data_IF_647148575142
#
_entry.id   IF_647148575142
#
_cell.length_a   1.000
_cell.length_b   1.000
_cell.length_c   1.000
_cell.angle_alpha   90.00
_cell.angle_beta   90.00
_cell.angle_gamma   90.00
#
_symmetry.space_group_name_H-M   'P 1'
#
loop_
_entity.id
_entity.type
_entity.pdbx_description
1 polymer ?
#
# COMPACT_ATOMS: atom_id res chain seq x y z
N UNK A 1 -61.93 13.45 -20.53
CA UNK A 1 -60.91 12.84 -20.31
C UNK A 1 -59.71 13.30 -20.51
N UNK A 2 -58.48 13.09 -19.05
CA UNK A 2 -57.25 13.46 -19.26
C UNK A 2 -56.38 12.57 -19.18
N UNK A 3 -55.44 12.14 -19.85
CA UNK A 3 -54.70 11.43 -20.56
C UNK A 3 -53.78 11.42 -18.53
N UNK A 4 -53.81 10.26 -17.75
CA UNK A 4 -53.31 10.17 -16.67
C UNK A 4 -51.73 9.49 -16.98
N UNK A 5 -50.85 10.78 -17.23
CA UNK A 5 -49.51 10.26 -17.86
C UNK A 5 -48.76 9.35 -17.03
N UNK A 6 -48.92 8.17 -16.85
CA UNK A 6 -48.19 7.38 -16.20
C UNK A 6 -46.27 7.71 -16.19
N UNK A 7 -45.95 8.50 -15.51
CA UNK A 7 -44.76 8.21 -14.56
C UNK A 7 -44.34 6.70 -14.36
N UNK A 8 -43.60 6.36 -15.60
CA UNK A 8 -42.82 5.23 -15.13
C UNK A 8 -41.98 5.43 -14.53
N UNK A 9 -41.80 5.03 -13.19
CA UNK A 9 -40.61 5.35 -11.89
C UNK A 9 -39.96 4.05 -12.57
N UNK A 10 -38.79 4.97 -13.42
CA UNK A 10 -37.77 4.13 -13.62
C UNK A 10 -36.46 4.15 -12.31
N UNK A 11 -36.89 2.11 -12.41
CA UNK A 11 -36.31 1.37 -11.18
C UNK A 11 -35.17 2.20 -11.21
N UNK A 12 -34.65 2.42 -10.03
CA UNK A 12 -33.50 2.88 -9.75
C UNK A 12 -32.19 2.35 -9.77
N UNK A 13 -31.59 1.98 -10.77
CA UNK A 13 -30.37 1.07 -10.86
C UNK A 13 -29.35 1.13 -9.88
N UNK A 14 -29.48 -0.03 -9.20
CA UNK A 14 -28.72 -0.79 -8.05
C UNK A 14 -27.09 -1.34 -8.60
N UNK A 15 -25.85 -0.42 -8.51
CA UNK A 15 -24.76 -1.36 -8.59
C UNK A 15 -24.70 -1.98 -8.00
N UNK A 16 -23.55 -3.00 -8.37
CA UNK A 16 -23.16 -4.01 -7.88
C UNK A 16 -21.51 -3.51 -7.57
N UNK A 17 -20.56 -3.63 -6.80
CA UNK A 17 -18.86 -3.99 -6.74
C UNK A 17 -19.04 -4.92 -5.53
N UNK A 18 -17.49 -6.18 -7.07
CA UNK A 18 -17.12 -6.84 -6.26
C UNK A 18 -15.66 -6.37 -5.48
N UNK A 19 -15.80 -6.37 -4.26
CA UNK A 19 -14.41 -6.36 -3.43
C UNK A 19 -13.56 -7.13 -3.08
N UNK A 20 -12.21 -7.56 -4.01
CA UNK A 20 -11.56 -8.63 -3.63
C UNK A 20 -10.23 -8.39 -2.90
N UNK A 21 -9.70 -8.54 -1.64
CA UNK A 21 -8.64 -8.88 -1.10
C UNK A 21 -8.42 -9.80 0.04
N UNK A 22 -6.83 -9.70 -0.11
CA UNK A 22 -6.10 -10.37 1.16
C UNK A 22 -6.18 -10.92 2.65
N UNK A 23 -6.26 -9.54 2.79
CA UNK A 23 -6.06 -8.57 4.07
C UNK A 23 -6.68 -7.53 4.11
N UNK A 24 -7.42 -6.84 4.66
CA UNK A 24 -7.85 -5.31 5.10
C UNK A 24 -9.09 -4.79 5.12
N UNK A 25 -9.96 -6.08 5.27
CA UNK A 25 -11.76 -5.36 5.85
C UNK A 25 -11.82 -4.53 6.50
N UNK A 26 -11.05 -4.50 8.04
CA UNK A 26 -11.08 -4.47 9.34
C UNK A 26 -10.16 -3.14 9.41
N UNK A 27 -9.75 -2.76 8.71
CA UNK A 27 -9.34 -1.11 8.22
C UNK A 27 -9.64 0.50 8.32
N UNK A 28 -9.04 0.87 9.25
CA UNK A 28 -10.03 2.55 8.90
C UNK A 28 -10.39 3.28 7.35
N UNK A 29 -9.18 2.70 6.64
CA UNK A 29 -9.07 3.62 5.41
C UNK A 29 -10.15 2.51 4.21
N UNK A 30 -11.15 0.94 4.20
CA UNK A 30 -11.49 0.44 3.64
C UNK A 30 -13.10 1.85 4.05
N UNK A 31 -13.56 2.00 5.13
CA UNK A 31 -14.43 3.06 5.20
C UNK A 31 -13.91 4.20 4.69
N UNK A 32 -13.01 4.69 4.41
CA UNK A 32 -12.37 5.88 3.27
C UNK A 32 -13.24 5.71 1.87
N UNK A 33 -13.16 4.59 1.60
CA UNK A 33 -13.25 4.26 0.08
C UNK A 33 -14.89 4.05 0.16
N UNK A 34 -15.55 3.77 0.88
CA UNK A 34 -16.96 3.62 0.98
C UNK A 34 -17.31 5.12 1.58
N UNK A 35 -17.02 5.70 1.85
CA UNK A 35 -16.90 7.11 2.31
C UNK A 35 -17.03 7.93 1.16
N UNK A 36 -16.32 7.95 0.48
CA UNK A 36 -15.97 8.50 -1.11
C UNK A 36 -16.82 8.15 -1.98
N UNK A 37 -17.13 6.77 -1.79
CA UNK A 37 -18.25 6.47 -2.97
C UNK A 37 -19.86 6.90 -2.59
N UNK A 38 -20.31 7.45 -1.61
CA UNK A 38 -21.00 8.02 -0.90
C UNK A 38 -20.74 9.37 -1.28
N UNK A 39 -19.56 10.17 -0.90
CA UNK A 39 -20.19 11.36 -1.06
C UNK A 39 -19.96 11.57 -2.63
N UNK A 40 -19.79 11.12 -3.21
CA UNK A 40 -19.88 10.83 -4.74
C UNK A 40 -21.42 10.11 -5.40
N UNK A 41 -22.64 9.91 -4.54
CA UNK A 41 -23.50 9.68 -5.06
C UNK A 41 -23.81 8.21 -4.88
N UNK A 42 -22.84 7.32 -4.44
CA UNK A 42 -23.28 5.72 -4.41
C UNK A 42 -22.90 5.16 -3.24
N UNK A 43 -24.55 4.90 -2.33
CA UNK A 43 -24.44 4.70 -1.10
C UNK A 43 -24.91 3.04 -1.30
N UNK A 44 -24.51 2.83 -0.38
CA UNK A 44 -25.30 0.55 0.26
C UNK A 44 -26.56 1.50 0.69
N UNK A 45 -27.27 0.36 0.51
CA UNK A 45 -28.77 0.30 0.95
C UNK A 45 -29.68 1.58 -0.10
N UNK A 46 -28.93 2.20 -0.82
CA UNK A 46 -29.99 3.08 -1.54
C UNK A 46 -29.39 2.85 -3.68
N UNK A 47 -28.01 2.95 -3.83
CA UNK A 47 -28.04 2.49 -5.11
C UNK A 47 -26.69 2.09 -5.28
N UNK A 48 -26.36 0.98 -4.67
CA UNK A 48 -25.02 0.17 -4.21
C UNK A 48 -25.37 -0.54 -3.13
N UNK A 49 -24.33 -2.02 -4.07
CA UNK A 49 -24.01 -2.69 -3.27
C UNK A 49 -22.46 -3.77 -3.28
N UNK A 50 -21.79 -3.56 -2.22
CA UNK A 50 -20.27 -3.88 -2.21
C UNK A 50 -20.74 -5.73 -1.57
N UNK A 51 -20.13 -6.12 -2.58
CA UNK A 51 -19.90 -7.77 -2.51
C UNK A 51 -18.55 -8.11 -1.88
N UNK A 52 -18.33 -8.32 -0.84
CA UNK A 52 -16.88 -8.25 0.11
C UNK A 52 -16.24 -9.84 0.11
N UNK A 53 -15.09 -9.73 -0.60
CA UNK A 53 -14.27 -11.45 -0.50
C UNK A 53 -13.07 -10.62 0.09
N UNK A 54 -13.15 -11.04 1.26
CA UNK A 54 -11.62 -11.11 1.36
C UNK A 54 -11.57 -12.53 2.79
N UNK A 55 -9.90 -12.70 1.84
CA UNK A 55 -9.42 -14.17 2.19
C UNK A 55 -8.44 -14.16 3.92
N UNK A 56 -8.25 -13.15 4.64
CA UNK A 56 -8.06 -13.25 5.81
C UNK A 56 -6.95 -13.77 5.45
N UNK A 57 -5.67 -13.46 4.82
CA UNK A 57 -4.58 -13.88 4.89
C UNK A 57 -4.26 -15.51 4.43
N UNK A 58 -5.83 -15.95 3.68
CA UNK A 58 -5.66 -17.22 3.31
C UNK A 58 -5.85 -17.16 1.79
N UNK A 59 -4.38 -16.67 1.05
CA UNK A 59 -4.61 -16.29 -0.22
C UNK A 59 -4.82 -17.37 -1.30
N UNK A 60 -4.78 -18.69 -0.56
CA UNK A 60 -5.19 -19.55 -1.34
C UNK A 60 -7.17 -19.92 -1.71
N UNK A 61 -7.41 -18.85 -0.86
CA UNK A 61 -9.06 -18.75 -1.09
C UNK A 61 -9.39 -17.80 -2.26
N UNK A 62 -8.69 -16.94 -2.63
CA UNK A 62 -8.46 -15.97 -3.30
C UNK A 62 -9.04 -16.37 -4.88
N UNK A 63 -8.57 -17.40 -5.39
CA UNK A 63 -9.11 -17.41 -6.78
C UNK A 63 -10.73 -18.43 -6.87
N UNK A 64 -11.25 -18.95 -5.94
CA UNK A 64 -12.55 -19.06 -6.20
C UNK A 64 -13.06 -18.00 -5.56
N UNK A 65 -13.19 -16.90 -4.76
CA UNK A 65 -13.96 -15.39 -4.53
C UNK A 65 -13.23 -14.99 -5.37
N UNK A 66 -12.66 -14.62 -6.48
CA UNK A 66 -12.64 -14.14 -7.81
C UNK A 66 -13.96 -15.01 -8.42
N UNK A 67 -13.57 -16.18 -8.78
CA UNK A 67 -14.39 -16.69 -9.77
C UNK A 67 -16.00 -16.26 -9.37
N UNK A 68 -16.75 -16.13 -7.88
CA UNK A 68 -17.70 -16.12 -7.42
C UNK A 68 -17.94 -14.57 -8.18
N UNK A 69 -17.26 -13.66 -7.69
CA UNK A 69 -17.55 -11.91 -7.95
C UNK A 69 -18.02 -12.52 -9.52
N UNK A 70 -17.29 -12.66 -10.13
CA UNK A 70 -17.23 -13.04 -12.02
C UNK A 70 -18.89 -13.81 -12.01
N UNK A 71 -19.44 -14.63 -11.63
CA UNK A 71 -20.65 -15.26 -11.48
C UNK A 71 -21.78 -14.51 -11.23
N UNK A 72 -21.29 -13.58 -10.09
CA UNK A 72 -22.47 -12.68 -9.66
C UNK A 72 -22.54 -11.41 -10.71
N UNK A 73 -21.66 -11.36 -12.08
CA UNK A 73 -21.64 -10.37 -12.69
C UNK A 73 -21.76 -9.05 -12.15
N UNK A 74 -20.89 -8.69 -11.81
CA UNK A 74 -21.13 -7.62 -11.24
C UNK A 74 -20.59 -6.27 -11.82
N UNK A 75 -20.85 -4.96 -11.22
CA UNK A 75 -20.40 -4.01 -12.17
C UNK A 75 -19.07 -3.82 -12.57
N UNK A 76 -18.66 -3.59 -11.08
CA UNK A 76 -16.93 -3.23 -11.34
C UNK A 76 -16.45 -4.23 -10.12
N UNK A 77 -15.22 -4.78 -10.32
CA UNK A 77 -14.21 -5.33 -9.31
C UNK A 77 -13.46 -4.50 -9.02
N UNK A 78 -13.39 -3.88 -7.67
CA UNK A 78 -12.14 -4.18 -7.14
C UNK A 78 -10.87 -4.77 -6.35
N UNK A 79 -10.22 -5.10 -6.85
CA UNK A 79 -8.79 -6.06 -6.66
C UNK A 79 -7.34 -5.31 -5.22
N UNK A 80 -7.51 -5.69 -4.46
CA UNK A 80 -6.20 -4.78 -4.14
C UNK A 80 -5.04 -5.82 -3.37
N UNK A 81 -4.07 -5.24 -4.13
CA UNK A 81 -2.48 -5.72 -4.94
C UNK A 81 -2.38 -6.55 -6.03
N UNK A 82 -1.32 -6.97 -6.23
CA UNK A 82 -1.24 -7.08 -7.57
C UNK A 82 -2.13 -8.70 -7.68
N UNK A 83 -1.51 -9.65 -7.07
CA UNK A 83 -2.17 -10.91 -6.95
C UNK A 83 -3.78 -10.67 -7.27
N UNK A 84 -4.83 -10.38 -6.48
CA UNK A 84 -5.75 -10.41 -6.39
C UNK A 84 -6.22 -9.79 -7.77
N UNK A 85 -5.78 -8.80 -8.66
CA UNK A 85 -5.68 -7.97 -10.14
C UNK A 85 -5.45 -9.03 -11.05
N UNK A 86 -4.27 -9.49 -11.21
CA UNK A 86 -3.82 -10.66 -11.68
C UNK A 86 -5.11 -11.92 -11.98
N UNK A 87 -5.38 -12.32 -10.63
CA UNK A 87 -6.84 -13.37 -10.63
C UNK A 87 -7.62 -13.48 -11.74
N UNK A 88 -8.06 -11.63 -10.84
CA UNK A 88 -9.61 -11.37 -11.72
C UNK A 88 -9.22 -11.04 -13.52
N UNK A 89 -8.16 -10.68 -13.88
CA UNK A 89 -7.83 -10.22 -15.57
C UNK A 89 -7.65 -11.84 -16.22
N UNK A 90 -7.33 -12.70 -15.53
CA UNK A 90 -7.22 -14.04 -16.08
C UNK A 90 -8.90 -14.27 -16.12
N UNK A 91 -9.75 -14.17 -15.61
CA UNK A 91 -11.25 -14.76 -15.53
C UNK A 91 -12.23 -14.03 -16.16
N UNK A 92 -11.99 -13.09 -16.49
CA UNK A 92 -12.89 -11.74 -17.40
C UNK A 92 -12.09 -10.86 -18.19
N UNK A 93 -12.81 -10.59 -19.25
CA UNK A 93 -12.27 -9.70 -20.05
C UNK A 93 -13.18 -8.60 -20.03
N UNK A 94 -14.27 -8.87 -19.33
CA UNK A 94 -15.62 -8.00 -19.87
C UNK A 94 -15.55 -7.19 -18.83
N UNK A 95 -15.72 -7.70 -17.43
CA UNK A 95 -16.07 -6.93 -16.19
C UNK A 95 -14.34 -5.98 -15.60
N UNK A 96 -14.56 -4.63 -16.08
CA UNK A 96 -14.05 -3.39 -15.35
C UNK A 96 -13.23 -3.61 -14.12
N UNK A 97 -12.10 -3.44 -14.16
CA UNK A 97 -11.61 -3.76 -12.89
C UNK A 97 -10.42 -2.33 -12.30
N UNK A 98 -10.64 -2.41 -11.21
CA UNK A 98 -9.71 -1.71 -10.48
C UNK A 98 -8.93 -1.70 -9.06
N UNK A 99 -7.80 -1.92 -10.16
CA UNK A 99 -6.65 -2.26 -8.93
C UNK A 99 -6.13 -1.61 -8.07
N UNK A 100 -5.95 -1.38 -6.94
CA UNK A 100 -5.73 -0.51 -5.42
C UNK A 100 -4.31 -1.17 -5.38
N UNK A 101 -3.26 -0.11 -4.82
CA UNK A 101 -2.07 -0.44 -4.40
C UNK A 101 -1.39 -1.67 -5.27
N UNK A 102 -1.54 -1.87 -6.63
CA UNK A 102 -0.42 -2.19 -7.50
C UNK A 102 0.75 -1.80 -6.95
N UNK A 103 1.94 -2.88 -7.39
CA UNK A 103 3.21 -2.05 -7.30
C UNK A 103 3.51 -2.96 -8.37
N UNK A 104 4.65 -2.33 -9.50
CA UNK A 104 4.91 -2.43 -10.46
C UNK A 104 4.42 -3.10 -11.20
N UNK A 105 3.09 -3.00 -11.52
CA UNK A 105 2.13 -3.71 -12.26
C UNK A 105 2.74 -3.91 -14.15
N UNK A 106 3.31 -3.46 -14.62
CA UNK A 106 4.22 -3.70 -15.92
C UNK A 106 4.97 -4.93 -15.69
N UNK A 107 6.05 -4.50 -14.83
CA UNK A 107 6.82 -5.54 -14.75
C UNK A 107 6.14 -7.44 -14.42
N UNK A 108 4.73 -6.62 -13.44
CA UNK A 108 4.50 -8.45 -13.37
C UNK A 108 3.37 -8.43 -14.75
N UNK A 109 3.19 -7.54 -15.13
CA UNK A 109 2.48 -7.98 -16.90
C UNK A 109 0.53 -7.67 -15.97
N UNK A 110 0.57 -6.61 -15.13
CA UNK A 110 -0.80 -6.56 -15.14
C UNK A 110 -1.56 -5.43 -15.90
N UNK A 111 -0.42 -4.32 -16.13
CA UNK A 111 -1.03 -3.36 -17.24
C UNK A 111 0.32 -3.55 -18.19
N UNK A 112 -0.31 -2.87 -19.42
CA UNK A 112 0.43 -2.59 -20.55
C UNK A 112 1.46 -1.88 -20.25
N UNK A 113 1.05 -0.48 -19.90
CA UNK A 113 1.84 0.38 -19.68
C UNK A 113 0.57 1.12 -18.61
N UNK A 114 1.46 2.04 -18.08
CA UNK A 114 0.70 3.00 -16.45
C UNK A 114 0.19 3.52 -16.97
N UNK A 115 0.35 4.91 -18.80
CA UNK A 115 -0.30 5.36 -19.41
C UNK A 115 -1.50 4.76 -20.36
N UNK A 116 -1.43 3.77 -20.81
CA UNK A 116 -2.67 2.72 -21.64
C UNK A 116 -2.46 1.47 -20.79
N UNK A 117 -3.08 1.15 -19.51
CA UNK A 117 -3.29 0.03 -18.95
C UNK A 117 -3.26 -1.03 -19.72
N UNK A 118 -4.55 -1.06 -20.85
CA UNK A 118 -4.72 -1.92 -21.86
C UNK A 118 -6.27 -2.58 -21.36
N UNK A 119 -6.71 -3.70 -21.70
CA UNK A 119 -7.88 -4.77 -21.69
C UNK A 119 -8.80 -3.83 -20.23
N UNK A 120 -9.21 -4.62 -19.48
CA UNK A 120 -10.56 -4.38 -19.11
C UNK A 120 -10.35 -3.62 -17.44
N UNK A 121 -8.86 -3.11 -17.00
CA UNK A 121 -8.19 -2.71 -16.03
C UNK A 121 -7.78 -1.51 -16.06
N UNK A 122 -7.64 -0.75 -14.69
CA UNK A 122 -6.72 0.50 -14.49
C UNK A 122 -6.63 0.42 -12.96
N UNK A 123 -6.26 1.51 -12.55
CA UNK A 123 -6.17 1.65 -10.78
C UNK A 123 -4.35 2.41 -10.69
N UNK A 124 -4.05 2.19 -9.36
CA UNK A 124 -2.95 2.93 -8.95
C UNK A 124 -2.04 1.85 -8.83
N UNK A 125 -0.56 2.35 -9.24
CA UNK A 125 0.25 1.58 -8.78
C UNK A 125 1.31 2.58 -7.87
N UNK A 126 1.40 1.46 -6.83
CA UNK A 126 2.34 2.80 -5.72
C UNK A 126 4.20 2.17 -5.44
N UNK A 127 4.46 1.59 -6.66
CA UNK A 127 5.93 1.35 -7.10
C UNK A 127 6.51 2.84 -7.18
N UNK A 128 7.64 2.89 -6.30
CA UNK A 128 8.03 4.17 -6.39
C UNK A 128 9.70 3.98 -6.03
N UNK A 129 10.68 3.43 -6.32
CA UNK A 129 12.04 3.50 -6.12
C UNK A 129 12.80 5.24 -5.18
N UNK A 130 12.18 5.70 -6.08
CA UNK A 130 12.77 7.68 -5.94
C UNK A 130 11.74 7.97 -4.39
N UNK A 131 10.60 7.35 -3.92
CA UNK A 131 10.32 7.37 -2.64
C UNK A 131 10.90 6.81 -1.79
N UNK A 132 10.82 5.41 -2.13
CA UNK A 132 11.88 5.00 -0.86
C UNK A 132 13.09 5.06 -0.29
N UNK A 133 14.01 6.11 -1.68
CA UNK A 133 15.16 6.50 -1.58
C UNK A 133 15.04 7.77 -0.66
N UNK A 134 14.02 9.04 -1.26
CA UNK A 134 13.34 9.97 -0.18
C UNK A 134 13.58 9.92 1.70
N UNK A 135 12.46 8.39 1.58
CA UNK A 135 12.84 7.76 2.72
C UNK A 135 13.65 7.79 3.34
N UNK A 136 14.56 7.20 3.00
CA UNK A 136 16.09 7.00 3.19
C UNK A 136 17.06 8.49 3.50
N UNK A 137 16.53 9.61 2.82
CA UNK A 137 17.21 10.54 2.90
C UNK A 137 17.13 11.46 4.51
N UNK A 138 15.50 11.21 4.38
CA UNK A 138 15.24 11.71 5.69
C UNK A 138 15.57 11.04 7.37
N UNK A 139 15.77 9.52 7.02
CA UNK A 139 16.37 8.89 7.74
C UNK A 139 17.68 9.33 7.92
N UNK A 140 18.62 9.55 7.03
CA UNK A 140 20.10 9.90 7.01
C UNK A 140 20.22 11.49 7.90
N UNK A 141 18.96 12.23 7.65
CA UNK A 141 19.29 13.60 7.99
C UNK A 141 19.02 13.48 9.88
N UNK A 142 18.74 12.18 10.35
CA UNK A 142 18.27 12.12 11.48
C UNK A 142 19.44 11.17 12.18
N UNK A 143 19.93 10.29 11.82
CA UNK A 143 21.20 9.24 11.66
C UNK A 143 22.33 9.69 10.91
N UNK A 144 23.44 11.01 10.67
CA UNK A 144 23.88 11.39 10.01
C UNK A 144 25.46 10.67 9.46
N UNK A 145 25.39 9.62 10.33
CA UNK A 145 26.36 8.46 10.02
C UNK A 145 26.06 7.25 9.35
N UNK A 146 24.68 7.07 9.00
CA UNK A 146 23.75 5.89 8.63
C UNK A 146 24.70 5.88 7.15
N UNK A 147 25.50 4.48 6.78
CA UNK A 147 26.34 4.28 6.00
C UNK A 147 26.03 2.74 5.45
N UNK A 148 25.06 2.33 6.01
CA UNK A 148 24.65 0.82 6.29
C UNK A 148 23.14 0.55 6.51
N UNK A 149 22.64 0.19 5.26
CA UNK A 149 21.24 0.10 5.55
C UNK A 149 20.87 -1.48 5.77
N UNK A 150 19.77 -1.86 6.40
CA UNK A 150 19.83 -3.46 6.42
C UNK A 150 17.98 -3.01 6.07
N UNK A 151 17.87 -3.90 4.50
CA UNK A 151 16.77 -3.99 3.83
C UNK A 151 16.62 -4.93 3.78
N UNK A 152 14.62 -4.91 4.53
CA UNK A 152 13.90 -5.94 4.68
C UNK A 152 13.30 -6.41 3.63
N UNK A 153 13.38 -7.15 3.04
CA UNK A 153 12.50 -7.90 1.51
C UNK A 153 11.81 -9.23 1.12
N UNK A 154 10.54 -9.38 0.54
CA UNK A 154 10.07 -11.05 0.35
C UNK A 154 10.21 -10.58 -1.13
N UNK A 155 11.21 -11.98 -1.30
CA UNK A 155 11.84 -11.76 -2.89
C UNK A 155 10.75 -12.31 -4.06
N UNK A 156 9.79 -13.09 -3.55
CA UNK A 156 8.80 -13.93 -3.81
C UNK A 156 7.66 -13.12 -4.96
N UNK A 157 7.57 -11.21 -4.78
CA UNK A 157 6.78 -11.03 -5.93
C UNK A 157 8.08 -11.03 -7.04
N UNK A 158 7.64 -10.44 -8.45
CA UNK A 158 8.54 -10.77 -9.51
C UNK A 158 8.87 -9.90 -9.68
N UNK A 159 8.76 -8.31 -9.43
CA UNK A 159 9.24 -7.18 -9.51
C UNK A 159 10.32 -7.08 -8.33
N UNK A 160 9.72 -7.94 -7.14
CA UNK A 160 10.91 -7.46 -5.68
C UNK A 160 12.37 -7.42 -5.94
N UNK A 161 12.77 -8.19 -6.91
CA UNK A 161 14.06 -8.50 -7.49
C UNK A 161 14.83 -7.24 -7.98
N UNK A 162 14.10 -6.63 -9.13
CA UNK A 162 14.29 -5.01 -10.00
C UNK A 162 14.28 -3.84 -9.27
N UNK A 163 13.24 -3.98 -8.07
CA UNK A 163 12.82 -2.70 -6.83
C UNK A 163 13.98 -2.09 -6.12
N UNK A 164 13.95 -3.96 -5.56
CA UNK A 164 15.45 -3.61 -4.45
C UNK A 164 16.87 -3.11 -4.89
N UNK A 165 17.28 -3.65 -6.56
CA UNK A 165 18.21 -3.14 -6.72
C UNK A 165 18.40 -1.48 -7.80
N UNK A 166 17.05 -1.07 -8.07
CA UNK A 166 16.72 -0.12 -8.10
C UNK A 166 16.90 1.49 -7.37
N UNK A 167 16.23 0.30 -5.63
CA UNK A 167 16.21 1.55 -4.32
C UNK A 167 18.06 1.46 -4.27
N UNK A 168 18.75 0.11 -4.14
CA UNK A 168 20.09 -0.18 -3.82
C UNK A 168 20.81 1.17 -4.17
N UNK A 169 20.34 1.10 -5.84
CA UNK A 169 21.75 2.03 -6.75
C UNK A 169 20.94 3.59 -6.25
N UNK A 170 19.98 4.04 -5.77
CA UNK A 170 19.92 4.56 -5.10
C UNK A 170 20.27 5.44 -4.03
N UNK A 171 20.25 5.03 -2.79
CA UNK A 171 20.82 4.72 -1.46
C UNK A 171 22.66 4.85 -2.45
N UNK A 172 23.06 4.11 -2.84
CA UNK A 172 24.67 4.14 -3.36
C UNK A 172 24.78 5.91 -3.42
N UNK A 173 24.17 6.89 -4.27
CA UNK A 173 23.77 8.07 -4.09
C UNK A 173 24.16 9.07 -2.96
N UNK A 174 23.19 8.14 -2.01
CA UNK A 174 23.08 9.06 -0.51
C UNK A 174 24.48 8.27 0.39
N UNK A 175 25.75 7.84 -0.54
CA UNK A 175 26.32 6.94 0.39
C UNK A 175 26.16 6.14 1.14
N UNK A 176 25.23 4.77 0.95
CA UNK A 176 24.60 4.17 1.91
C UNK A 176 24.62 2.80 1.13
N UNK A 177 25.51 1.99 1.90
CA UNK A 177 25.32 0.63 1.23
C UNK A 177 24.27 -0.32 2.32
N UNK A 178 22.88 -0.37 1.18
CA UNK A 178 22.12 -1.56 1.52
C UNK A 178 22.57 -2.81 1.56
N UNK A 179 22.28 -3.61 2.48
CA UNK A 179 21.97 -4.83 2.85
C UNK A 179 20.56 -5.64 3.08
N UNK A 180 21.03 -6.20 1.73
CA UNK A 180 19.24 -7.20 2.20
C UNK A 180 18.77 -8.25 3.16
N UNK A 181 17.89 -8.49 3.17
CA UNK A 181 17.80 -9.69 4.60
C UNK A 181 16.16 -10.57 3.95
N UNK A 182 16.22 -11.42 3.22
CA UNK A 182 15.26 -12.27 3.20
C UNK A 182 14.49 -12.58 4.04
N UNK A 183 12.77 -12.28 3.96
CA UNK A 183 11.84 -13.19 4.69
C UNK A 183 10.57 -13.28 3.50
N UNK A 184 10.57 -14.59 3.49
CA UNK A 184 9.48 -15.03 2.34
C UNK A 184 8.18 -15.47 2.86
N UNK A 185 8.28 -15.65 4.72
CA UNK A 185 7.06 -15.85 5.49
C UNK A 185 6.84 -15.27 7.08
N UNK A 186 5.76 -15.14 7.54
CA UNK A 186 6.22 -14.83 9.18
C UNK A 186 7.59 -15.51 9.83
N UNK A 187 7.62 -17.03 9.69
CA UNK A 187 8.18 -17.44 10.79
C UNK A 187 9.68 -17.22 10.55
N UNK A 188 10.33 -16.15 9.51
CA UNK A 188 11.34 -16.21 8.87
C UNK A 188 11.68 -15.02 9.45
N UNK A 189 11.07 -14.17 9.81
CA UNK A 189 11.65 -12.60 10.56
C UNK A 189 12.99 -13.01 11.57
N UNK A 190 12.05 -14.03 12.51
CA UNK A 190 13.50 -14.28 13.71
C UNK A 190 14.98 -14.79 13.06
N UNK A 191 15.12 -15.36 11.68
CA UNK A 191 16.31 -15.57 11.06
C UNK A 191 16.43 -14.29 10.38
N UNK A 192 16.02 -13.65 9.85
CA UNK A 192 16.50 -12.37 9.41
C UNK A 192 16.87 -11.71 10.35
N UNK A 193 16.12 -11.10 12.06
CA UNK A 193 16.29 -10.00 12.50
C UNK A 193 17.74 -10.68 13.49
N UNK A 194 18.04 -12.20 13.41
CA UNK A 194 18.99 -12.84 14.15
C UNK A 194 20.27 -12.64 13.49
N UNK A 195 20.31 -12.43 11.68
CA UNK A 195 21.14 -11.97 10.92
C UNK A 195 21.50 -10.67 11.01
N UNK A 196 20.55 -10.03 10.57
CA UNK A 196 20.78 -8.16 11.38
C UNK A 196 21.83 -7.81 12.72
N UNK A 197 21.12 -8.61 13.37
CA UNK A 197 22.38 -8.58 14.85
C UNK A 197 23.68 -8.98 14.91
N UNK A 198 23.47 -10.32 14.08
CA UNK A 198 24.81 -10.66 14.00
C UNK A 198 26.07 -9.57 13.10
N UNK A 199 25.03 -9.28 11.97
CA UNK A 199 25.81 -8.63 10.92
C UNK A 199 26.23 -6.83 11.90
N UNK A 200 25.66 -6.46 12.53
CA UNK A 200 25.83 -5.06 13.43
C UNK A 200 26.55 -5.22 14.17
N UNK A 201 26.81 -6.55 14.72
CA UNK A 201 28.70 -6.55 15.35
C UNK A 201 29.87 -6.63 14.85
N UNK A 202 29.14 -7.33 13.62
CA UNK A 202 30.52 -7.43 12.69
C UNK A 202 30.45 -5.67 11.53
N UNK A 203 30.19 -5.89 10.68
CA UNK A 203 29.76 -4.62 9.58
C UNK A 203 29.13 -3.48 10.41
N UNK A 204 28.11 -3.51 11.51
CA UNK A 204 27.91 -2.22 11.64
C UNK A 204 26.91 -1.95 11.26
N UNK A 205 25.88 -2.53 11.15
CA UNK A 205 24.36 -1.99 10.29
C UNK A 205 23.85 -0.70 11.23
N UNK A 206 23.54 0.57 10.87
CA UNK A 206 23.12 1.66 11.23
C UNK A 206 21.70 1.99 11.20
N UNK A 207 20.78 1.46 10.56
CA UNK A 207 19.56 1.59 10.59
C UNK A 207 18.54 0.45 9.83
N UNK A 208 17.45 0.37 9.60
CA UNK A 208 16.70 -0.44 9.14
C UNK A 208 15.69 0.11 7.85
N UNK A 209 15.59 -0.26 7.15
CA UNK A 209 13.94 -0.41 6.50
C UNK A 209 13.18 -1.23 5.81
N UNK A 210 12.41 -1.36 5.19
CA UNK A 210 11.76 -2.37 4.64
C UNK A 210 11.07 -1.93 3.24
N UNK A 211 11.29 -2.64 1.95
CA UNK A 211 10.43 -2.57 0.79
C UNK A 211 9.25 -3.16 1.14
N UNK A 212 8.15 -2.45 1.03
CA UNK A 212 6.78 -2.74 1.44
C UNK A 212 6.35 -4.14 0.93
N UNK A 213 5.52 -4.75 2.14
CA UNK A 213 5.11 -6.05 1.39
C UNK A 213 3.62 -6.16 2.06
N UNK A 214 2.43 -6.96 1.57
CA UNK A 214 1.74 -6.76 2.50
C UNK A 214 1.90 -7.74 4.44
N UNK A 215 2.73 -8.69 3.88
CA UNK A 215 3.10 -9.81 5.21
C UNK A 215 3.68 -8.27 6.33
N UNK A 216 4.80 -7.61 5.52
CA UNK A 216 5.37 -6.59 6.45
C UNK A 216 4.52 -5.53 7.15
N UNK A 217 3.11 -4.92 5.90
CA UNK A 217 2.67 -4.47 7.01
C UNK A 217 1.65 -4.96 7.70
N UNK A 218 1.21 -5.91 7.80
CA UNK A 218 0.60 -7.13 8.98
C UNK A 218 1.20 -7.10 9.94
N UNK A 219 2.41 -7.55 9.98
CA UNK A 219 3.67 -7.99 10.74
C UNK A 219 4.46 -6.78 11.37
N UNK A 220 4.10 -5.03 10.94
CA UNK A 220 5.15 -3.82 11.20
C UNK A 220 5.22 -3.86 12.54
N UNK A 221 4.06 -4.55 13.60
CA UNK A 221 4.46 -4.64 15.39
C UNK A 221 6.01 -4.40 15.55
N UNK A 222 5.67 -6.01 15.21
CA UNK A 222 7.30 -7.37 15.48
C UNK A 222 8.65 -6.44 14.55
N UNK A 223 8.13 -5.95 13.47
CA UNK A 223 9.54 -5.56 12.92
C UNK A 223 9.94 -4.15 13.83
N UNK A 224 8.83 -2.96 14.26
CA UNK A 224 9.06 -1.96 14.72
C UNK A 224 10.27 -2.52 16.90
N UNK A 225 9.08 -3.47 16.90
CA UNK A 225 9.67 -3.30 18.42
C UNK A 225 10.98 -4.49 18.40
N UNK A 226 11.45 -4.97 17.57
CA UNK A 226 12.70 -5.09 16.84
C UNK A 226 13.86 -4.46 16.95
N UNK A 227 13.42 -3.00 16.00
CA UNK A 227 14.07 -1.80 16.11
C UNK A 227 14.55 -1.21 17.24
N UNK A 228 13.48 -1.23 17.66
CA UNK A 228 13.09 -0.21 19.88
C UNK A 228 14.00 -1.29 20.34
N UNK A 229 13.65 -2.35 20.49
CA UNK A 229 14.55 -2.93 21.91
C UNK A 229 16.08 -3.15 21.50
N UNK A 230 16.72 -2.96 19.99
CA UNK A 230 18.02 -3.23 19.64
C UNK A 230 18.53 -1.63 19.50
N UNK A 231 17.66 -0.35 19.46
CA UNK A 231 18.35 1.10 18.85
C UNK A 231 18.26 0.70 17.94
N UNK A 232 17.91 0.55 16.78
CA UNK A 232 17.87 0.64 15.32
C UNK A 232 16.93 1.54 14.97
N UNK A 233 17.55 2.56 14.25
CA UNK A 233 16.86 3.43 13.65
C UNK A 233 16.06 3.10 12.40
N UNK A 234 14.88 3.21 12.43
CA UNK A 234 13.93 2.86 11.33
C UNK A 234 12.85 3.70 10.82
N UNK A 235 12.84 3.37 8.92
CA UNK A 235 12.17 4.01 8.32
C UNK A 235 11.34 3.19 7.37
N UNK A 236 9.69 3.82 7.39
CA UNK A 236 8.76 2.90 6.69
C UNK A 236 7.91 3.73 6.02
N UNK A 237 7.55 3.25 5.00
CA UNK A 237 6.03 3.93 4.24
C UNK A 237 5.13 4.79 4.62
N UNK A 238 4.49 3.90 5.72
CA UNK A 238 3.05 4.03 6.02
C UNK A 238 3.16 5.13 7.38
N UNK A 239 2.08 5.90 7.64
CA UNK A 239 2.34 6.66 9.41
C UNK A 239 2.09 5.68 10.50
N UNK A 240 0.82 4.73 9.81
CA UNK A 240 0.68 3.34 10.82
C UNK A 240 1.98 2.53 11.28
N UNK A 241 3.36 2.48 10.81
CA UNK A 241 4.59 2.09 11.70
C UNK A 241 5.15 3.02 12.40
N UNK A 242 4.82 4.11 12.64
CA UNK A 242 5.14 5.59 13.47
C UNK A 242 4.34 5.08 14.34
N UNK A 243 2.87 4.77 14.45
CA UNK A 243 2.00 5.01 15.27
C UNK A 243 2.22 3.60 16.35
N UNK A 244 2.45 2.38 15.55
CA UNK A 244 3.23 1.08 16.31
C UNK A 244 4.46 1.37 17.14
N UNK A 245 5.17 2.27 17.15
CA UNK A 245 6.26 2.46 17.74
C UNK A 245 7.84 3.13 16.91
N UNK A 246 7.46 2.97 15.27
CA UNK A 246 8.72 3.08 14.60
C UNK A 246 9.15 4.71 14.40
N UNK A 247 10.32 5.16 14.76
CA UNK A 247 11.13 6.10 13.98
C UNK A 247 10.45 7.38 13.14
N UNK A 248 10.32 6.96 12.34
CA UNK A 248 10.38 7.97 10.42
C UNK A 248 9.25 6.85 10.00
N UNK A 249 7.87 7.32 9.00
CA UNK A 249 7.54 7.13 7.90
C UNK A 249 7.07 8.14 6.71
N UNK A 250 7.62 7.68 5.54
CA UNK A 250 7.23 8.78 4.96
C UNK A 250 7.16 7.67 3.58
N UNK A 251 5.53 7.79 2.78
CA UNK A 251 4.95 7.56 2.21
C UNK A 251 3.38 8.21 1.36
N UNK A 252 3.08 7.40 0.73
CA UNK A 252 1.42 7.86 0.43
C UNK A 252 0.39 7.78 1.82
N UNK A 253 -0.23 8.32 1.48
CA UNK A 253 -1.88 7.87 2.88
C UNK A 253 -2.51 6.96 1.96
N UNK A 254 -2.31 6.08 3.11
CA UNK A 254 -4.01 4.67 2.42
C UNK A 254 -4.70 5.22 2.25
N UNK A 255 -5.62 6.09 2.90
CA UNK A 255 -6.45 6.94 2.53
C UNK A 255 -6.88 7.14 1.24
N UNK A 256 -5.70 8.14 1.16
CA UNK A 256 -5.95 8.74 -0.60
C UNK A 256 -5.88 7.80 -1.41
N UNK A 257 -5.06 6.65 -1.29
CA UNK A 257 -5.17 5.57 -2.40
C UNK A 257 -6.51 4.97 -2.60
N UNK A 258 -7.14 4.62 -1.09
CA UNK A 258 -8.30 4.28 -1.84
C UNK A 258 -9.35 5.30 -1.87
N UNK A 259 -9.93 6.78 -1.78
CA UNK A 259 -10.04 7.96 -1.93
C UNK A 259 -10.38 7.71 -3.22
N UNK A 260 -8.77 7.42 -4.14
CA UNK A 260 -9.20 8.08 -5.29
C UNK A 260 -9.26 6.36 -6.05
N UNK A 261 -9.38 5.11 -5.25
CA UNK A 261 -10.15 4.09 -6.27
C UNK A 261 -11.66 4.59 -6.24
N UNK A 262 -12.18 4.66 -5.28
CA UNK A 262 -13.50 5.25 -5.29
C UNK A 262 -14.02 6.29 -6.49
N UNK A 263 -12.66 6.80 -6.68
CA UNK A 263 -12.84 8.00 -8.24
C UNK A 263 -12.88 7.39 -9.35
N UNK A 264 -12.31 5.86 -9.55
CA UNK A 264 -11.84 5.08 -10.57
C UNK A 264 -13.38 4.38 -10.78
N UNK A 265 -14.06 3.84 -9.66
CA UNK A 265 -15.19 3.59 -9.53
C UNK A 265 -16.23 3.87 -10.16
N UNK A 266 -16.15 5.10 -9.86
CA UNK A 266 -17.53 5.91 -10.34
C UNK A 266 -17.07 6.60 -11.66
N UNK A 267 -15.95 6.74 -12.48
CA UNK A 267 -15.87 6.56 -13.74
C UNK A 267 -16.66 5.88 -14.43
N UNK A 268 -16.37 4.55 -14.04
CA UNK A 268 -16.54 3.49 -14.79
C UNK A 268 -18.27 3.25 -14.68
N UNK A 269 -18.45 3.33 -13.24
CA UNK A 269 -19.94 3.25 -13.52
C UNK A 269 -20.60 4.50 -14.47
N UNK A 270 -20.17 5.25 -14.37
CA UNK A 270 -20.66 6.56 -15.73
C UNK A 270 -20.52 6.05 -17.02
N UNK A 271 -19.49 5.00 -16.87
CA UNK A 271 -19.38 4.66 -18.41
C UNK A 271 -17.88 4.79 -19.05
N UNK A 272 -16.90 5.51 -18.27
CA UNK A 272 -15.83 5.31 -18.45
C UNK A 272 -15.03 3.85 -18.71
N UNK A 273 -13.97 3.59 -19.85
CA UNK A 273 -13.79 2.35 -20.59
C UNK A 273 -12.27 2.46 -19.26
N UNK A 274 -12.34 0.94 -19.06
CA UNK A 274 -11.20 0.97 -18.03
C UNK A 274 -10.10 1.46 -18.80
N UNK A 275 -9.29 1.03 -20.22
CA UNK A 275 -8.23 0.83 -21.13
C UNK A 275 -8.12 2.59 -21.38
N UNK A 276 -9.08 3.24 -21.12
CA UNK A 276 -8.78 4.74 -21.25
C UNK A 276 -8.47 5.89 -19.96
N UNK A 277 -8.02 5.54 -18.91
CA UNK A 277 -8.39 5.87 -17.30
C UNK A 277 -6.72 5.17 -17.00
N UNK A 278 -5.44 6.19 -17.33
CA UNK A 278 -4.53 5.97 -16.82
C UNK A 278 -4.15 5.29 -15.56
N UNK A 279 -2.93 4.74 -15.57
CA UNK A 279 -3.19 3.75 -14.13
C UNK A 279 -2.45 4.86 -13.38
N UNK A 280 -2.68 5.48 -12.04
CA UNK A 280 -2.14 6.43 -11.34
C UNK A 280 -0.85 6.30 -10.31
N UNK A 281 0.10 6.81 -9.61
CA UNK A 281 0.21 6.91 -8.65
C UNK A 281 -0.43 7.68 -7.58
N UNK A 282 0.21 7.16 -6.37
CA UNK A 282 0.04 7.83 -4.78
C UNK A 282 0.04 9.69 -5.39
N UNK A 283 -0.78 10.48 -4.58
CA UNK A 283 -0.54 11.92 -5.03
C UNK A 283 -0.63 12.44 -3.76
N UNK A 284 -1.25 11.78 -2.47
CA UNK A 284 -1.21 12.24 -1.21
C UNK A 284 -0.06 11.61 -0.52
N UNK A 285 0.90 12.45 -0.13
CA UNK A 285 2.15 11.71 0.99
C UNK A 285 1.88 12.10 2.19
N UNK A 286 2.42 11.75 3.23
CA UNK A 286 2.72 12.24 4.74
C UNK A 286 3.35 11.50 4.80
N UNK A 287 4.49 12.33 5.97
CA UNK A 287 5.82 12.61 6.55
C UNK A 287 5.55 12.68 7.90
N UNK A 288 6.18 10.93 8.82
CA UNK A 288 5.28 11.06 10.41
C UNK A 288 6.97 10.82 11.16
N UNK A 289 7.02 11.22 11.89
CA UNK A 289 8.22 11.13 13.25
C UNK A 289 7.56 11.27 14.38
N UNK A 290 8.20 9.95 15.13
CA UNK A 290 8.33 9.57 16.53
C UNK A 290 9.54 10.10 17.37
N UNK A 291 9.00 11.48 17.82
CA UNK A 291 10.20 11.73 18.90
C UNK A 291 10.35 10.98 20.13
N UNK A 292 9.76 10.36 20.41
CA UNK A 292 9.91 9.29 21.62
C UNK A 292 10.94 8.43 20.83
N UNK A 293 10.60 7.85 20.15
CA UNK A 293 11.66 6.92 19.44
C UNK A 293 13.06 7.48 19.32
N UNK A 294 13.08 8.60 18.77
CA UNK A 294 14.18 9.15 18.71
C UNK A 294 14.98 9.41 19.82
N UNK A 295 14.25 9.89 20.95
CA UNK A 295 15.29 10.05 22.14
C UNK A 295 15.25 8.74 22.96
N UNK A 296 14.57 8.05 22.71
CA UNK A 296 14.48 6.38 23.58
C UNK A 296 16.26 6.33 22.77
N UNK A 297 16.23 6.36 21.47
CA UNK A 297 17.15 6.17 20.79
C UNK A 297 18.27 6.60 20.94
N UNK A 298 18.78 8.22 21.89
CA UNK A 298 20.08 8.95 21.86
C UNK A 298 19.60 9.36 20.67
N UNK A 299 18.94 9.89 19.64
CA UNK A 299 18.49 10.67 18.35
C UNK A 299 18.00 11.66 18.12
N UNK A 300 18.45 13.02 18.05
CA UNK A 300 18.41 14.46 18.20
C UNK A 300 17.44 14.42 16.20
N UNK A 301 16.36 14.39 16.33
CA UNK A 301 15.75 15.44 15.09
C UNK A 301 16.06 16.77 14.54
N UNK A 302 16.60 17.02 14.15
CA UNK A 302 16.35 18.33 12.99
C UNK A 302 15.21 19.12 12.99
N UNK A 303 15.73 20.23 13.23
CA UNK A 303 14.44 21.31 13.33
C UNK A 303 13.59 21.40 12.54
N UNK A 304 14.32 21.34 11.32
CA UNK A 304 13.43 21.60 9.61
C UNK A 304 12.52 20.45 9.60
N UNK A 305 13.00 19.26 9.51
CA UNK A 305 12.07 17.92 9.74
C UNK A 305 10.99 17.58 10.71
N UNK A 306 11.17 18.63 11.70
CA UNK A 306 9.86 18.62 12.70
C UNK A 306 9.20 19.21 12.16
N UNK A 307 9.58 20.38 11.19
CA UNK A 307 8.65 21.63 11.26
C UNK A 307 7.96 21.15 9.63
N UNK A 308 8.77 20.08 9.14
CA UNK A 308 7.77 19.38 8.03
C UNK A 308 7.38 18.40 7.98
N UNK A 309 7.02 17.82 9.52
CA UNK A 309 6.35 16.65 9.84
C UNK A 309 4.20 17.19 9.57
N UNK A 310 3.84 15.96 9.00
CA UNK A 310 2.61 16.17 9.26
C UNK A 310 2.29 15.36 10.77
N UNK A 311 2.75 14.44 10.81
CA UNK A 311 2.67 14.07 12.06
C UNK A 311 3.52 13.67 13.34
N UNK A 312 4.03 14.39 14.44
CA UNK A 312 4.54 13.92 15.36
C UNK A 312 4.20 13.08 16.39
N UNK A 313 4.42 12.04 16.59
CA UNK A 313 4.49 11.35 18.04
C UNK A 313 5.44 12.09 18.97
N UNK A 314 4.90 12.50 20.10
CA UNK A 314 5.68 13.25 21.15
C UNK A 314 6.18 12.67 22.14
N UNK A 315 7.29 12.92 22.94
CA UNK A 315 7.46 11.98 23.75
C UNK A 315 6.49 13.01 25.39
N UNK A 316 6.08 11.84 26.11
CA UNK A 316 5.09 12.54 27.05
C UNK A 316 6.04 13.63 27.84
N UNK A 317 5.48 14.56 27.90
CA UNK A 317 6.07 15.90 29.19
C UNK A 317 6.17 15.01 30.50
N UNK A 318 6.73 14.85 31.33
CA UNK A 318 6.78 14.70 32.59
C UNK A 318 6.94 15.93 33.26
#
# INVERSE_FOLDING_TARGET
MWPLAAQAQQSKKIYRIGYLTANLSSYPWVNGFVRELSDRGYSEGNNLTIEWREAKGHSELLPGMAADLVRQNVDVIVAVGNYPGLLVQRITATIPIVVLSSRGGVETKLYSSLSHPGGNLTGIDNLSPARDVKRVEFLKEIVPKLSRLAVLYNPLPSYASNHLNSISSGFEKLEIEAQPFEVRSPPEFEVAFASILRKRQDTMIDAMTTVTDPMFVFDRKRIVDFGIENKIPNAHEYREWVQSGGLLAFGPTIDGIWRRGAYFVEKILNGAKPSDLPVEGPSEFHLAINLKAAKDMGLSVPQHLVARADELIKADVR
#
